data_IF_392895205798
#
_entry.id   IF_392895205798
#
_cell.length_a   1.000
_cell.length_b   1.000
_cell.length_c   1.000
_cell.angle_alpha   90.00
_cell.angle_beta   90.00
_cell.angle_gamma   90.00
#
_symmetry.space_group_name_H-M   'P 1'
#
loop_
_entity.id
_entity.type
_entity.pdbx_description
1 polymer ?
#
# COMPACT_ATOMS: atom_id res chain seq x y z
N UNK A 1 -12.42 -1.68 18.97
CA UNK A 1 -12.90 -0.83 17.90
C UNK A 1 -13.40 -2.34 16.91
N UNK A 2 -12.23 -3.17 16.56
CA UNK A 2 -12.23 -3.79 15.59
C UNK A 2 -13.02 -5.39 15.77
N UNK A 3 -13.08 -5.16 17.12
CA UNK A 3 -13.54 -6.66 17.45
C UNK A 3 -15.24 -6.74 17.40
N UNK A 4 -16.16 -5.41 17.38
CA UNK A 4 -17.38 -5.19 17.30
C UNK A 4 -17.79 -4.89 15.92
N UNK A 5 -16.69 -5.24 14.88
CA UNK A 5 -17.52 -5.34 13.42
C UNK A 5 -17.09 -6.35 12.66
N UNK A 6 -17.51 -6.91 11.52
CA UNK A 6 -17.34 -7.13 10.27
C UNK A 6 -15.97 -7.77 10.28
N UNK A 7 -15.47 -8.87 9.56
CA UNK A 7 -14.18 -8.60 8.52
C UNK A 7 -13.81 -7.75 7.78
N UNK A 8 -15.02 -7.86 6.79
CA UNK A 8 -15.16 -6.43 5.69
C UNK A 8 -15.47 -4.93 6.30
N UNK A 9 -16.07 -4.82 7.60
CA UNK A 9 -16.02 -3.69 7.86
C UNK A 9 -14.82 -2.84 8.65
N UNK A 10 -13.76 -4.23 9.20
CA UNK A 10 -12.84 -4.18 9.31
C UNK A 10 -11.24 -3.45 8.62
N UNK A 11 -11.49 -3.68 7.27
CA UNK A 11 -10.58 -3.82 6.21
C UNK A 11 -10.26 -2.35 6.42
N UNK A 12 -11.00 -1.40 6.44
CA UNK A 12 -10.38 0.03 5.98
C UNK A 12 -9.73 0.40 7.41
N UNK A 13 -9.70 -0.19 8.48
CA UNK A 13 -8.89 0.45 9.78
C UNK A 13 -7.30 -0.44 9.28
N UNK A 14 -7.15 -1.37 8.66
CA UNK A 14 -5.94 -1.41 8.20
C UNK A 14 -5.11 -0.41 7.33
N UNK A 15 -5.43 0.22 6.47
CA UNK A 15 -4.96 0.97 5.55
C UNK A 15 -5.19 2.17 6.34
N UNK A 16 -5.53 2.53 7.85
CA UNK A 16 -5.00 3.75 8.20
C UNK A 16 -4.28 3.30 9.46
N UNK A 17 -3.78 2.11 9.91
CA UNK A 17 -2.65 1.86 10.71
C UNK A 17 -0.80 1.72 10.28
N UNK A 18 -0.79 1.88 8.84
CA UNK A 18 0.19 2.36 8.38
C UNK A 18 -0.46 3.16 7.09
N UNK A 19 -0.50 4.69 7.28
CA UNK A 19 -1.09 5.54 6.29
C UNK A 19 -0.36 5.53 5.17
N UNK A 20 0.92 5.70 5.38
CA UNK A 20 2.28 5.45 3.82
C UNK A 20 2.32 3.93 3.10
N UNK A 21 1.74 2.85 3.93
CA UNK A 21 1.57 1.43 3.15
C UNK A 21 0.50 0.76 3.19
N UNK A 22 -0.65 1.34 2.50
CA UNK A 22 -2.09 1.10 2.55
C UNK A 22 -2.55 -0.64 2.07
N UNK A 23 -1.31 -0.83 0.87
CA UNK A 23 -1.75 -1.73 0.52
C UNK A 23 -1.37 -3.18 0.75
N UNK A 24 -0.33 -3.09 1.38
CA UNK A 24 0.67 -4.29 2.20
C UNK A 24 -0.24 -4.57 3.47
N UNK A 25 -0.80 -3.55 4.25
CA UNK A 25 -1.49 -3.64 5.07
C UNK A 25 -2.96 -4.47 4.82
N UNK A 26 -3.79 -4.21 3.63
CA UNK A 26 -4.54 -4.55 3.37
C UNK A 26 -4.78 -6.43 3.07
N UNK A 27 -3.06 -6.58 2.47
CA UNK A 27 -2.58 -7.79 2.05
C UNK A 27 -2.67 -8.62 3.00
N UNK A 28 -2.19 -8.11 4.23
CA UNK A 28 -1.84 -9.06 5.67
C UNK A 28 -2.92 -9.37 6.69
N UNK A 29 -4.03 -8.13 6.22
CA UNK A 29 -5.21 -8.63 6.77
C UNK A 29 -6.10 -9.94 5.53
N UNK A 30 -5.63 -9.68 4.36
CA UNK A 30 -6.40 -10.98 3.71
C UNK A 30 -6.01 -11.89 3.51
N UNK A 31 -4.92 -12.05 3.82
CA UNK A 31 -3.83 -13.43 3.87
C UNK A 31 -4.24 -14.26 5.09
N UNK A 32 -4.63 -13.56 6.37
CA UNK A 32 -5.09 -13.62 7.62
C UNK A 32 -6.23 -14.66 7.29
N UNK A 33 -7.24 -13.89 6.73
CA UNK A 33 -8.54 -14.28 6.73
C UNK A 33 -8.55 -14.98 5.88
N UNK A 34 -7.87 -15.18 4.53
CA UNK A 34 -7.44 -16.58 3.53
C UNK A 34 -7.31 -17.58 4.36
N UNK A 35 -6.24 -17.81 5.27
CA UNK A 35 -5.76 -19.04 5.87
C UNK A 35 -6.82 -19.43 6.68
N UNK A 36 -7.50 -18.56 7.57
CA UNK A 36 -8.27 -18.96 8.18
C UNK A 36 -9.55 -19.49 7.34
N UNK A 37 -9.88 -18.75 6.51
CA UNK A 37 -10.87 -20.09 5.50
C UNK A 37 -10.55 -20.99 4.82
N UNK A 38 -9.14 -20.99 4.44
CA UNK A 38 -9.09 -22.38 3.92
C UNK A 38 -9.06 -22.56 2.60
N UNK A 39 -8.62 -21.14 1.88
CA UNK A 39 -9.25 -20.51 0.74
C UNK A 39 -7.77 -20.47 -0.14
N UNK A 40 -8.06 -21.27 -1.71
CA UNK A 40 -6.91 -20.72 -2.21
C UNK A 40 -7.13 -19.52 -3.92
N UNK A 41 -6.50 -18.23 -3.43
CA UNK A 41 -6.56 -17.13 -4.22
C UNK A 41 -6.17 -17.84 -5.74
N UNK A 42 -6.77 -17.19 -7.28
CA UNK A 42 -6.60 -17.40 -8.35
C UNK A 42 -5.15 -16.56 -8.40
N UNK A 43 -4.25 -17.42 -9.63
CA UNK A 43 -2.69 -16.78 -9.73
C UNK A 43 -3.01 -15.58 -9.98
N UNK A 44 -3.70 -14.68 -10.73
CA UNK A 44 -3.95 -13.80 -11.48
C UNK A 44 -3.68 -12.53 -10.40
N UNK A 45 -4.91 -12.68 -9.42
CA UNK A 45 -4.95 -11.92 -8.18
C UNK A 45 -3.53 -11.94 -7.08
N UNK A 46 -2.59 -13.11 -7.25
CA UNK A 46 -1.69 -13.43 -6.26
C UNK A 46 -0.17 -12.22 -7.57
N UNK A 47 -0.51 -12.31 -8.77
CA UNK A 47 0.55 -11.57 -9.36
C UNK A 47 0.14 -10.31 -9.24
N UNK A 48 -0.91 -9.94 -9.16
CA UNK A 48 -1.43 -8.08 -8.91
C UNK A 48 -1.08 -7.75 -7.25
N UNK A 49 -1.47 -8.70 -6.97
CA UNK A 49 -0.93 -8.47 -5.23
C UNK A 49 0.41 -8.09 -4.72
N UNK A 50 1.30 -9.04 -5.68
CA UNK A 50 2.68 -8.55 -5.49
C UNK A 50 3.39 -7.65 -6.00
N UNK A 51 2.73 -6.88 -7.28
CA UNK A 51 2.96 -5.99 -8.29
C UNK A 51 2.53 -4.68 -6.97
N UNK A 52 0.91 -4.63 -6.49
CA UNK A 52 1.33 -3.18 -5.73
C UNK A 52 1.76 -3.72 -4.66
N UNK A 53 2.27 -4.35 -3.87
CA UNK A 53 3.32 -4.49 -2.64
C UNK A 53 4.67 -4.17 -2.67
N UNK A 54 4.95 -4.32 -4.26
CA UNK A 54 6.34 -3.51 -4.43
C UNK A 54 6.46 -2.41 -4.94
N UNK A 55 5.23 -1.84 -5.11
CA UNK A 55 5.07 -0.16 -5.77
C UNK A 55 5.06 0.33 -4.35
N UNK A 56 4.15 -0.32 -3.20
CA UNK A 56 4.17 0.34 -2.08
C UNK A 56 5.13 0.49 -0.96
N UNK A 57 6.08 -0.48 -1.30
CA UNK A 57 7.29 -0.88 -0.72
C UNK A 57 8.39 0.39 -0.96
N UNK A 58 7.90 0.91 -2.87
CA UNK A 58 8.92 1.49 -2.88
C UNK A 58 8.57 3.28 -2.60
N UNK A 59 7.23 3.34 -2.67
CA UNK A 59 6.66 4.32 -1.78
C UNK A 59 7.08 4.59 -0.18
N UNK A 60 6.83 3.17 0.42
CA UNK A 60 7.34 3.70 1.89
C UNK A 60 8.67 4.01 2.15
N UNK A 61 9.62 3.36 1.84
CA UNK A 61 10.84 3.87 1.79
C UNK A 61 10.83 5.38 1.23
N UNK A 62 10.61 5.75 0.00
CA UNK A 62 11.02 6.99 0.13
C UNK A 62 10.25 8.20 0.62
N UNK A 63 9.18 7.84 1.05
CA UNK A 63 8.62 8.71 2.64
C UNK A 63 9.68 8.81 3.77
N UNK A 64 10.25 7.28 3.92
CA UNK A 64 11.05 6.82 5.33
C UNK A 64 12.31 7.94 5.03
N UNK A 65 13.06 8.14 3.87
CA UNK A 65 14.63 8.14 3.32
C UNK A 65 14.53 9.95 3.16
N UNK A 66 12.84 10.37 2.66
CA UNK A 66 12.60 11.89 2.17
C UNK A 66 12.75 12.85 4.16
N UNK A 67 11.76 12.08 4.62
CA UNK A 67 11.40 12.72 5.99
C UNK A 67 12.68 12.45 6.57
N UNK A 68 13.48 11.42 6.59
CA UNK A 68 14.97 11.36 7.31
C UNK A 68 15.38 12.79 6.88
N UNK A 69 15.76 12.45 5.78
CA UNK A 69 16.57 13.71 5.22
C UNK A 69 16.27 15.25 5.47
N UNK A 70 14.94 15.41 5.61
CA UNK A 70 14.22 16.68 5.94
C UNK A 70 14.67 17.05 7.53
N UNK A 71 14.47 16.03 8.45
CA UNK A 71 14.78 16.16 9.56
C UNK A 71 16.44 16.38 10.02
N UNK A 72 17.05 16.19 8.86
CA UNK A 72 18.34 16.85 8.98
C UNK A 72 18.85 18.08 8.54
N UNK A 73 17.85 18.45 7.61
CA UNK A 73 17.98 19.40 7.38
C UNK A 73 17.97 19.49 5.43
N UNK A 74 17.99 19.11 4.87
CA UNK A 74 17.76 18.53 3.57
C UNK A 74 16.43 18.36 3.34
N UNK A 75 15.65 20.16 2.46
CA UNK A 75 14.64 20.03 2.13
C UNK A 75 14.73 19.99 0.67
N UNK A 76 15.19 19.96 -0.62
CA UNK A 76 15.51 19.80 -1.81
C UNK A 76 15.38 18.34 -2.11
N UNK A 77 15.54 17.19 -1.45
CA UNK A 77 15.34 16.51 -1.89
C UNK A 77 14.00 15.42 -1.68
N UNK A 78 13.36 16.00 -0.61
CA UNK A 78 12.02 15.78 -0.11
C UNK A 78 11.25 16.42 -1.17
N UNK A 79 11.03 17.65 -1.83
CA UNK A 79 10.26 17.79 -2.71
C UNK A 79 10.58 17.19 -4.12
N UNK A 80 11.96 16.95 -4.72
CA UNK A 80 12.13 15.71 -5.73
C UNK A 80 11.27 14.35 -5.38
N UNK A 81 11.53 13.53 -4.22
CA UNK A 81 10.77 12.73 -3.88
C UNK A 81 9.26 12.59 -3.76
N UNK A 82 8.56 13.95 -3.65
CA UNK A 82 7.21 14.04 -3.62
C UNK A 82 6.67 13.95 -4.96
N UNK A 83 7.33 14.64 -6.05
CA UNK A 83 6.78 14.87 -7.17
C UNK A 83 6.83 12.93 -7.76
N UNK A 84 7.75 12.08 -7.39
CA UNK A 84 7.44 11.00 -8.06
C UNK A 84 7.01 9.88 -7.56
N UNK A 85 6.08 10.39 -6.16
CA UNK A 85 5.22 9.99 -5.58
C UNK A 85 3.83 9.92 -5.86
N UNK A 86 3.80 11.36 -6.23
CA UNK A 86 2.49 11.53 -7.20
C UNK A 86 2.74 10.93 -8.51
N UNK A 87 3.23 10.74 -9.17
CA UNK A 87 3.42 9.98 -10.60
C UNK A 87 3.19 8.31 -9.88
N UNK A 88 3.30 8.13 -9.30
CA UNK A 88 3.55 6.26 -8.48
C UNK A 88 1.85 6.47 -8.29
N UNK A 89 1.28 7.42 -7.96
CA UNK A 89 0.07 7.25 -7.23
C UNK A 89 -1.23 7.76 -8.02
N UNK A 90 -1.18 8.29 -9.28
CA UNK A 90 -1.52 9.22 -10.57
C UNK A 90 -1.55 7.87 -11.57
N UNK A 91 -0.47 7.56 -11.84
CA UNK A 91 0.04 6.56 -12.73
C UNK A 91 -0.32 4.68 -12.55
N UNK A 92 -0.19 4.69 -11.64
CA UNK A 92 -0.16 3.27 -11.10
C UNK A 92 -2.23 3.15 -11.23
N UNK A 93 -2.85 4.06 -11.02
CA UNK A 93 -4.19 4.27 -10.63
C UNK A 93 -4.94 3.99 -12.73
N UNK A 94 -3.83 5.05 -13.27
CA UNK A 94 -4.55 5.49 -14.20
C UNK A 94 -4.39 3.73 -15.44
N UNK A 95 -3.36 3.22 -15.41
CA UNK A 95 -3.11 1.49 -15.57
C UNK A 95 -4.13 1.13 -15.29
N UNK A 96 -4.70 0.58 -14.26
CA UNK A 96 -6.24 0.11 -13.70
C UNK A 96 -7.01 0.03 -14.62
N UNK A 97 -7.64 1.25 -15.04
CA UNK A 97 -8.45 2.15 -15.82
C UNK A 97 -8.60 1.68 -17.25
N UNK A 98 -6.99 1.53 -18.27
CA UNK A 98 -6.89 0.95 -18.82
C UNK A 98 -7.00 -0.59 -19.67
N UNK A 99 -7.25 -1.65 -18.48
CA UNK A 99 -6.88 -2.91 -18.07
C UNK A 99 -8.81 -3.61 -17.91
N UNK A 100 -9.81 -2.59 -18.16
CA UNK A 100 -11.00 -2.57 -18.38
C UNK A 100 -11.60 -2.95 -19.75
#
# INVERSE_FOLDING_TARGET
MIEYKTYLQALPYFDRLDYVSMMTNEQCFSLAVEKLLNVEIPERAKFIRTLFGEITRILNHLMSVLSHAMDVGALTPFLWGFEEREKLMVGGWWSIRQWR
#
